data_IF_729451532669
#
_entry.id   IF_729451532669
#
_cell.length_a   1.000
_cell.length_b   1.000
_cell.length_c   1.000
_cell.angle_alpha   90.00
_cell.angle_beta   90.00
_cell.angle_gamma   90.00
#
_symmetry.space_group_name_H-M   'P 1'
#
loop_
_entity.id
_entity.type
_entity.pdbx_description
1 polymer ?
#
# COMPACT_ATOMS: atom_id res chain seq x y z
N UNK A 1 13.75 0.38 20.62
CA UNK A 1 11.72 0.91 20.47
C UNK A 1 11.98 2.30 20.84
N UNK A 2 10.25 2.70 19.68
CA UNK A 2 10.03 4.12 19.79
C UNK A 2 10.25 4.75 21.56
N UNK A 3 9.49 4.10 22.23
CA UNK A 3 9.76 4.70 23.30
C UNK A 3 11.13 4.62 24.10
N UNK A 4 12.38 4.47 22.78
CA UNK A 4 14.08 4.75 23.76
C UNK A 4 14.30 5.71 22.62
N UNK A 5 13.68 6.29 21.31
CA UNK A 5 14.07 7.17 21.02
C UNK A 5 14.57 8.77 21.69
N UNK A 6 15.58 9.25 21.16
CA UNK A 6 15.76 10.98 21.74
C UNK A 6 15.16 11.72 20.79
N UNK A 7 13.46 11.92 21.04
CA UNK A 7 12.47 12.57 20.97
C UNK A 7 11.76 13.39 22.04
N UNK A 8 11.20 14.34 21.60
CA UNK A 8 10.13 15.10 22.81
C UNK A 8 8.95 14.32 23.04
N UNK A 9 8.70 14.04 24.26
CA UNK A 9 7.59 13.35 24.73
C UNK A 9 6.55 13.33 23.99
N UNK A 10 6.04 14.48 23.67
CA UNK A 10 4.61 14.04 22.75
C UNK A 10 4.69 14.24 21.35
N UNK A 11 6.05 14.18 20.32
CA UNK A 11 6.49 13.81 19.09
C UNK A 11 6.42 12.01 19.99
N UNK A 12 7.36 11.57 20.63
CA UNK A 12 6.83 10.23 20.68
C UNK A 12 5.37 9.17 21.00
N UNK A 13 4.33 9.87 21.49
CA UNK A 13 3.34 9.62 22.18
C UNK A 13 2.05 9.97 20.76
N UNK A 14 2.81 10.64 20.01
CA UNK A 14 1.60 10.90 18.57
C UNK A 14 2.66 9.89 17.55
N UNK A 15 3.85 9.43 17.06
CA UNK A 15 4.08 8.38 16.85
C UNK A 15 3.34 7.35 16.87
N UNK A 16 3.58 7.08 18.44
CA UNK A 16 2.81 5.84 18.71
C UNK A 16 1.47 5.46 18.46
N UNK A 17 0.91 6.96 18.66
CA UNK A 17 -0.92 6.86 18.41
C UNK A 17 -0.59 6.49 16.81
N UNK A 18 -0.42 7.16 15.74
CA UNK A 18 -0.12 7.15 14.33
C UNK A 18 -0.20 5.31 14.16
N UNK A 19 0.78 5.01 14.66
CA UNK A 19 1.54 3.37 14.47
C UNK A 19 0.30 2.30 15.14
N UNK A 20 -0.70 2.68 16.31
CA UNK A 20 -1.07 1.85 16.75
C UNK A 20 -2.68 1.75 16.18
N UNK A 21 -2.98 2.85 15.53
CA UNK A 21 -3.89 3.20 14.93
C UNK A 21 -4.25 2.57 13.66
N UNK A 22 -2.68 2.68 12.48
CA UNK A 22 -2.57 2.21 11.27
C UNK A 22 -2.20 0.96 11.45
N UNK A 23 -1.64 0.23 11.98
CA UNK A 23 -0.77 -1.04 12.48
C UNK A 23 -1.88 -2.13 12.83
N UNK A 24 -2.43 -1.22 13.75
CA UNK A 24 -3.56 -2.35 14.79
C UNK A 24 -4.36 -2.99 14.26
N UNK A 25 -5.36 -3.35 15.43
CA UNK A 25 -6.77 -4.21 14.75
C UNK A 25 -7.56 -3.67 14.15
N UNK A 26 -7.58 -1.83 13.59
CA UNK A 26 -8.27 -1.26 12.74
C UNK A 26 -7.63 -0.56 11.60
N UNK A 27 -6.61 -1.30 11.30
CA UNK A 27 -5.61 -0.94 10.21
C UNK A 27 -4.94 -2.07 9.61
N UNK A 28 -3.42 -2.48 9.39
CA UNK A 28 -3.08 -3.82 8.81
C UNK A 28 -3.68 -5.12 9.48
N UNK A 29 -4.23 -5.15 11.11
CA UNK A 29 -4.01 -6.24 11.34
C UNK A 29 -5.59 -6.73 10.50
N UNK A 30 -6.08 -5.92 10.62
CA UNK A 30 -7.57 -5.84 9.91
C UNK A 30 -7.82 -6.67 8.63
N UNK A 31 -6.95 -5.49 7.83
CA UNK A 31 -6.41 -6.11 6.59
C UNK A 31 -5.56 -7.55 6.02
N UNK A 32 -4.97 -7.65 7.37
CA UNK A 32 -4.26 -9.30 6.59
C UNK A 32 -5.56 -10.08 7.34
N UNK A 33 -6.15 -10.22 8.36
CA UNK A 33 -7.37 -10.89 8.75
C UNK A 33 -8.13 -10.95 7.69
N UNK A 34 -8.75 -9.81 6.97
CA UNK A 34 -9.68 -9.91 5.88
C UNK A 34 -9.05 -11.05 4.77
N UNK A 35 -7.64 -10.24 4.37
CA UNK A 35 -6.91 -11.47 3.17
C UNK A 35 -6.92 -13.02 3.70
N UNK A 36 -6.28 -12.93 4.75
CA UNK A 36 -7.16 -14.76 4.77
C UNK A 36 -7.92 -15.27 4.83
N UNK A 37 -8.87 -14.57 5.87
CA UNK A 37 -10.42 -15.18 5.43
C UNK A 37 -10.95 -14.98 4.22
N UNK A 38 -10.83 -14.07 3.22
CA UNK A 38 -11.22 -13.76 2.12
C UNK A 38 -10.51 -15.01 1.12
N UNK A 39 -9.17 -15.39 1.58
CA UNK A 39 -8.80 -17.13 0.06
C UNK A 39 -9.09 -18.23 0.64
N UNK A 40 -9.61 -18.56 2.31
CA UNK A 40 -9.96 -19.87 2.98
C UNK A 40 -11.51 -19.67 2.67
N UNK A 41 -12.57 -19.05 2.18
CA UNK A 41 -13.89 -18.98 1.47
C UNK A 41 -14.57 -18.85 0.30
N UNK A 42 -13.14 -19.34 -0.23
CA UNK A 42 -13.37 -19.57 -1.74
C UNK A 42 -14.50 -18.93 -2.60
N UNK A 43 -14.38 -17.31 -1.87
CA UNK A 43 -15.28 -16.49 -2.36
C UNK A 43 -16.06 -16.53 -4.13
N UNK A 44 -17.22 -16.94 -4.24
CA UNK A 44 -18.14 -17.13 -5.76
C UNK A 44 -17.07 -16.46 -7.08
N UNK A 45 -16.84 -15.22 -6.53
CA UNK A 45 -16.59 -13.94 -7.17
C UNK A 45 -15.84 -12.99 -6.85
N UNK A 46 -14.65 -12.69 -7.61
CA UNK A 46 -13.73 -11.55 -6.64
C UNK A 46 -14.75 -9.77 -6.48
N UNK A 47 -14.68 -9.43 -5.43
CA UNK A 47 -15.54 -8.68 -5.44
C UNK A 47 -14.13 -7.03 -4.78
N UNK A 48 -15.14 -6.39 -5.92
CA UNK A 48 -13.77 -4.76 -5.96
C UNK A 48 -13.72 -4.29 -4.73
N UNK A 49 -15.10 -4.32 -4.07
CA UNK A 49 -14.60 -3.36 -2.72
C UNK A 49 -13.84 -4.36 -1.67
N UNK A 50 -13.71 -5.46 -1.93
CA UNK A 50 -12.61 -6.31 -0.90
C UNK A 50 -11.11 -6.50 -0.93
N UNK A 51 -11.27 -6.13 -2.53
CA UNK A 51 -9.69 -6.53 -2.63
C UNK A 51 -9.04 -5.05 -2.61
N UNK A 52 -9.97 -3.82 -2.42
CA UNK A 52 -9.72 -2.64 -2.46
C UNK A 52 -9.63 -2.41 -0.68
N UNK A 53 -10.62 -3.02 0.02
CA UNK A 53 -10.29 -3.04 1.62
C UNK A 53 -9.28 -3.66 2.27
N UNK A 54 -8.97 -5.06 1.22
CA UNK A 54 -7.43 -5.81 2.18
C UNK A 54 -6.78 -4.70 1.87
N UNK A 55 -5.94 -4.25 0.28
CA UNK A 55 -5.23 -3.62 -0.22
C UNK A 55 -4.84 -2.16 0.79
N UNK A 56 -6.04 -1.57 0.69
CA UNK A 56 -5.86 -0.45 2.05
C UNK A 56 -5.44 -0.67 3.12
N UNK A 57 -5.87 -1.87 3.92
CA UNK A 57 -5.57 -2.10 5.43
C UNK A 57 -4.39 -2.34 5.59
N UNK A 58 -4.13 -3.69 4.78
CA UNK A 58 -3.01 -4.39 4.67
C UNK A 58 -1.90 -4.17 4.42
N UNK A 59 -1.48 -2.94 3.65
CA UNK A 59 -0.58 -2.18 3.04
C UNK A 59 -0.47 -0.59 2.97
N UNK A 60 -1.81 -0.40 3.03
CA UNK A 60 -1.62 1.60 2.24
C UNK A 60 -1.29 2.09 3.50
N UNK A 61 -2.00 1.51 4.69
CA UNK A 61 -2.18 2.09 6.13
C UNK A 61 -0.67 2.09 6.49
N UNK A 62 -0.09 1.45 6.53
CA UNK A 62 1.26 0.94 6.99
C UNK A 62 2.41 1.88 6.38
N UNK A 63 2.32 2.07 4.82
CA UNK A 63 2.88 3.16 4.41
C UNK A 63 2.64 4.77 5.00
N UNK A 64 1.52 4.99 4.75
CA UNK A 64 0.34 5.92 5.47
C UNK A 64 1.07 6.62 6.89
N UNK A 65 1.42 5.61 8.05
CA UNK A 65 1.56 5.97 8.35
C UNK A 65 3.16 6.27 9.07
N UNK A 66 3.67 5.52 8.01
CA UNK A 66 5.05 5.71 7.90
C UNK A 66 5.81 7.36 7.58
N UNK A 67 4.80 7.80 6.53
CA UNK A 67 4.78 9.42 6.12
C UNK A 67 4.38 10.37 6.61
N UNK A 68 3.26 9.85 7.22
CA UNK A 68 2.77 10.62 8.87
C UNK A 68 3.50 10.95 10.18
N UNK A 69 4.09 9.63 10.20
CA UNK A 69 5.48 9.84 11.42
C UNK A 69 6.58 10.84 10.19
N UNK A 70 6.82 10.76 9.32
CA UNK A 70 8.20 11.77 8.68
C UNK A 70 7.66 13.18 8.85
N UNK A 71 6.31 13.37 8.72
CA UNK A 71 5.88 14.28 8.87
C UNK A 71 5.57 15.28 10.40
N UNK A 72 5.45 14.15 11.24
CA UNK A 72 5.71 15.10 12.58
C UNK A 72 7.09 14.95 13.50
N UNK A 73 8.05 14.64 12.71
CA UNK A 73 9.67 14.32 12.80
C UNK A 73 10.45 15.45 12.20
N UNK A 74 9.70 15.80 11.03
CA UNK A 74 10.27 17.04 10.09
C UNK A 74 9.24 18.49 10.23
N UNK A 75 7.98 18.48 11.45
CA UNK A 75 7.47 19.26 11.71
C UNK A 75 6.54 19.72 10.51
N UNK A 76 6.16 18.73 9.56
CA UNK A 76 5.24 19.11 8.32
C UNK A 76 3.92 19.03 8.66
N UNK A 77 2.73 19.56 7.88
CA UNK A 77 1.65 19.16 8.24
C UNK A 77 0.69 17.79 7.50
N UNK A 78 0.26 16.95 8.12
CA UNK A 78 -0.08 15.47 8.18
C UNK A 78 -0.66 15.16 6.96
N UNK A 79 -1.55 15.92 6.76
CA UNK A 79 -3.17 15.49 5.92
C UNK A 79 -2.18 15.27 4.33
N UNK A 80 -1.64 16.10 4.09
CA UNK A 80 -0.47 15.58 2.80
C UNK A 80 -0.05 14.62 2.78
N UNK A 81 1.33 14.07 3.47
CA UNK A 81 2.11 13.20 4.03
C UNK A 81 1.05 11.63 4.12
N UNK A 82 -0.06 12.03 4.91
CA UNK A 82 -1.12 11.17 5.29
C UNK A 82 -1.43 10.15 3.48
N UNK A 83 -2.08 11.68 2.92
CA UNK A 83 -2.83 11.22 1.48
C UNK A 83 -1.44 10.48 0.73
N UNK A 84 -0.31 10.76 0.57
CA UNK A 84 0.97 10.72 -0.15
C UNK A 84 0.86 8.92 0.42
N UNK A 85 1.35 8.73 1.23
CA UNK A 85 1.49 7.25 1.66
C UNK A 85 0.51 6.34 1.84
N UNK A 86 -0.97 6.59 1.60
CA UNK A 86 -1.69 6.00 1.43
C UNK A 86 -2.13 5.68 -0.07
N UNK A 87 -1.94 6.50 -1.10
CA UNK A 87 -1.94 6.90 -2.38
C UNK A 87 -1.13 5.59 -2.99
N UNK A 88 0.19 5.95 -2.64
CA UNK A 88 1.61 5.26 -2.71
C UNK A 88 1.46 3.92 -2.34
N UNK A 89 1.07 3.44 -1.22
CA UNK A 89 0.88 2.44 -0.90
C UNK A 89 -0.26 1.30 -1.83
N UNK A 90 -1.01 1.72 -2.16
CA UNK A 90 -2.27 1.50 -2.79
C UNK A 90 -1.55 0.88 -4.10
N UNK A 91 -1.02 2.13 -4.93
CA UNK A 91 -0.37 1.94 -6.36
C UNK A 91 0.83 0.86 -6.20
N UNK A 92 1.69 0.79 -4.90
CA UNK A 92 2.58 -0.24 -4.50
C UNK A 92 1.61 -1.87 -4.50
N UNK A 93 1.15 -2.14 -3.96
CA UNK A 93 0.73 -3.20 -3.66
C UNK A 93 -0.43 -3.72 -5.00
N UNK A 94 -0.66 -3.07 -5.99
CA UNK A 94 -0.99 -2.93 -7.52
C UNK A 94 -0.25 -4.07 -8.27
N UNK A 95 1.11 -2.91 -8.12
CA UNK A 95 2.06 -3.23 -8.94
C UNK A 95 2.59 -4.67 -8.31
N UNK A 96 2.97 -4.44 -6.86
CA UNK A 96 3.67 -6.22 -6.69
C UNK A 96 2.61 -7.00 -7.29
N UNK A 97 1.67 -7.01 -6.45
CA UNK A 97 0.55 -8.01 -7.29
C UNK A 97 0.82 -8.65 -8.48
N UNK A 98 0.74 -7.73 -9.66
CA UNK A 98 1.38 -7.49 -10.91
C UNK A 98 2.65 -8.35 -11.16
N UNK A 99 3.56 -8.10 -10.25
CA UNK A 99 4.95 -8.64 -11.02
C UNK A 99 4.95 -10.17 -10.11
N UNK A 100 3.92 -10.27 -9.32
CA UNK A 100 4.08 -11.48 -8.59
C UNK A 100 3.50 -12.61 -9.78
N UNK A 101 2.25 -12.07 -10.47
CA UNK A 101 1.46 -12.81 -11.37
C UNK A 101 2.20 -13.15 -12.42
N UNK A 102 3.05 -11.77 -13.39
CA UNK A 102 3.88 -12.30 -14.20
C UNK A 102 5.38 -12.90 -14.18
N UNK A 103 5.64 -13.24 -12.82
CA UNK A 103 7.18 -13.80 -11.99
C UNK A 103 6.78 -15.19 -12.24
N UNK A 104 5.79 -15.46 -11.46
CA UNK A 104 5.46 -17.20 -11.80
C UNK A 104 5.09 -17.56 -12.95
N UNK A 105 4.78 -16.79 -13.80
CA UNK A 105 4.39 -17.10 -15.53
C UNK A 105 5.81 -17.74 -16.17
N UNK A 106 6.91 -16.73 -15.56
CA UNK A 106 8.55 -16.96 -16.12
C UNK A 106 9.03 -18.59 -15.29
N UNK A 107 8.64 -18.19 -13.87
CA UNK A 107 9.74 -19.31 -13.29
C UNK A 107 9.11 -20.59 -13.55
N UNK A 108 7.53 -21.12 -13.50
CA UNK A 108 6.76 -22.43 -13.41
C UNK A 108 6.56 -22.94 -14.61
N UNK A 109 6.55 -21.87 -15.71
CA UNK A 109 6.38 -22.90 -17.32
C UNK A 109 5.12 -23.28 -17.13
N UNK A 110 3.99 -23.55 -16.66
CA UNK A 110 2.65 -23.98 -16.43
C UNK A 110 1.63 -23.08 -16.89
N UNK A 111 0.86 -23.31 -17.62
CA UNK A 111 -0.42 -22.52 -17.45
C UNK A 111 -0.95 -22.63 -16.41
N UNK A 112 -2.14 -21.64 -16.28
CA UNK A 112 -2.83 -21.57 -14.83
C UNK A 112 -3.70 -21.96 -14.02
N UNK A 113 -4.36 -23.36 -14.75
CA UNK A 113 -5.10 -24.26 -13.92
C UNK A 113 -4.41 -25.03 -12.60
N UNK A 114 -2.99 -25.05 -12.39
CA UNK A 114 -2.42 -25.39 -11.10
C UNK A 114 -1.99 -24.37 -10.17
N UNK A 115 -2.54 -23.39 -10.04
CA UNK A 115 -2.12 -22.46 -8.75
C UNK A 115 -3.28 -21.63 -8.30
N UNK A 116 -3.73 -22.41 -7.64
CA UNK A 116 -5.38 -22.34 -6.51
C UNK A 116 -5.21 -21.04 -5.70
N UNK A 117 -3.76 -20.39 -5.85
CA UNK A 117 -4.17 -19.08 -4.62
C UNK A 117 -5.27 -18.10 -4.94
N UNK A 118 -6.16 -18.67 -4.11
CA UNK A 118 -7.29 -17.81 -3.28
C UNK A 118 -6.87 -16.77 -3.25
N UNK A 119 -5.86 -15.83 -3.08
CA UNK A 119 -5.62 -14.40 -2.33
C UNK A 119 -6.56 -13.76 -3.81
N UNK A 120 -7.17 -12.59 -3.30
CA UNK A 120 -7.65 -11.72 -3.79
C UNK A 120 -6.93 -10.58 -4.41
N UNK A 121 -6.62 -10.29 -5.72
CA UNK A 121 -5.87 -9.18 -6.17
C UNK A 121 -6.51 -8.43 -7.03
N UNK A 122 -5.74 -7.34 -7.29
CA UNK A 122 -6.22 -6.36 -8.72
C UNK A 122 -6.38 -7.09 -9.94
N UNK A 123 -4.81 -7.76 -10.54
CA UNK A 123 -5.31 -8.50 -11.39
C UNK A 123 -6.11 -9.05 -12.02
N UNK A 124 -6.55 -9.68 -10.56
CA UNK A 124 -7.71 -11.58 -10.23
C UNK A 124 -9.19 -10.51 -11.18
N UNK A 125 -9.10 -9.14 -10.65
CA UNK A 125 -10.40 -8.35 -10.32
C UNK A 125 -10.88 -7.58 -11.26
N UNK A 126 -9.50 -6.63 -11.76
CA UNK A 126 -10.61 -5.65 -12.84
C UNK A 126 -9.03 -6.22 -14.17
N UNK A 127 -8.63 -7.66 -14.14
CA UNK A 127 -7.45 -7.52 -15.28
C UNK A 127 -6.16 -6.42 -14.85
N UNK A 128 -5.04 -7.02 -16.19
CA UNK A 128 -3.81 -7.00 -15.79
C UNK A 128 -3.66 -4.98 -16.64
N UNK A 129 -3.98 -4.78 -17.40
CA UNK A 129 -4.46 -3.60 -18.50
C UNK A 129 -5.08 -2.70 -17.33
N UNK A 130 -6.09 -3.03 -16.30
CA UNK A 130 -6.56 -1.79 -16.17
C UNK A 130 -6.39 -1.68 -14.38
N UNK A 131 -5.55 -2.82 -13.54
CA UNK A 131 -4.87 -2.83 -12.59
C UNK A 131 -3.46 -1.49 -12.69
N UNK A 132 -2.92 -1.61 -14.20
CA UNK A 132 -1.90 -0.72 -14.31
C UNK A 132 -2.20 0.36 -14.27
N UNK A 133 -3.53 0.91 -14.92
CA UNK A 133 -3.86 1.94 -15.32
C UNK A 133 -4.32 2.71 -14.12
N UNK A 134 -4.57 1.51 -12.74
CA UNK A 134 -5.61 2.13 -11.48
C UNK A 134 -3.70 2.44 -11.06
N UNK A 135 -2.70 1.76 -10.74
CA UNK A 135 -1.52 2.03 -10.34
C UNK A 135 -0.88 3.10 -10.61
N UNK A 136 -0.94 3.77 -11.95
CA UNK A 136 -0.12 4.56 -12.55
C UNK A 136 -0.91 5.86 -12.04
N UNK A 137 -2.67 5.93 -11.85
CA UNK A 137 -3.33 6.74 -11.66
C UNK A 137 -3.20 7.29 -10.02
N UNK A 138 -2.95 6.46 -9.21
CA UNK A 138 -2.88 6.80 -7.99
C UNK A 138 -1.31 7.13 -7.72
N UNK A 139 -0.08 6.70 -8.26
CA UNK A 139 0.95 7.50 -8.54
C UNK A 139 0.86 8.69 -8.51
N UNK A 140 -0.03 9.35 -9.91
CA UNK A 140 -0.22 10.88 -9.95
C UNK A 140 -0.76 11.31 -8.89
N UNK A 141 -1.75 10.88 -8.61
CA UNK A 141 -2.19 11.34 -7.35
C UNK A 141 -1.22 11.18 -6.12
N UNK A 142 -0.60 10.37 -5.81
CA UNK A 142 0.41 10.83 -4.72
C UNK A 142 1.44 11.62 -5.01
N UNK A 143 2.27 11.77 -6.23
CA UNK A 143 2.69 13.09 -6.68
C UNK A 143 2.13 14.41 -6.52
N UNK A 144 0.93 14.49 -7.01
CA UNK A 144 -0.01 15.62 -7.15
C UNK A 144 0.09 15.79 -5.60
N UNK A 145 -0.59 15.44 -4.94
CA UNK A 145 -0.28 15.84 -3.39
C UNK A 145 1.00 16.90 -2.53
N UNK A 146 1.83 15.68 -3.15
CA UNK A 146 3.07 15.93 -2.32
C UNK A 146 4.38 17.03 -2.95
N UNK A 147 4.07 17.02 -4.41
CA UNK A 147 5.10 17.61 -5.04
C UNK A 147 5.34 19.26 -4.89
N UNK A 148 4.47 20.34 -4.02
CA UNK A 148 4.52 21.30 -3.94
C UNK A 148 4.95 21.65 -2.47
N UNK A 149 5.37 20.66 -2.13
CA UNK A 149 6.13 20.74 -0.47
C UNK A 149 7.68 20.88 -0.68
N UNK A 150 8.21 21.70 -0.21
CA UNK A 150 9.67 21.74 -0.28
C UNK A 150 10.06 20.55 0.42
N UNK A 151 11.52 19.90 -0.24
CA UNK A 151 12.17 19.15 -0.29
C UNK A 151 11.61 17.24 -0.82
N UNK A 152 10.55 17.65 -1.37
CA UNK A 152 9.95 16.86 -1.74
C UNK A 152 10.23 15.98 -2.92
N UNK A 153 11.50 16.38 -3.42
CA UNK A 153 11.83 15.60 -4.65
C UNK A 153 12.10 14.32 -4.32
N UNK A 154 13.16 13.19 -3.58
CA UNK A 154 12.91 11.99 -3.12
C UNK A 154 11.52 11.17 -3.10
N UNK A 155 10.96 11.59 -3.18
CA UNK A 155 9.76 11.03 -2.38
C UNK A 155 8.53 11.31 -3.98
N UNK A 156 8.95 12.18 -4.80
CA UNK A 156 8.30 11.72 -6.46
C UNK A 156 9.07 11.00 -6.90
N UNK A 157 10.40 11.08 -6.48
CA UNK A 157 11.26 10.25 -7.59
C UNK A 157 10.82 8.65 -6.95
N UNK A 158 10.57 8.97 -5.67
CA UNK A 158 10.09 7.24 -5.02
C UNK A 158 9.12 6.73 -5.38
N UNK A 159 7.59 7.66 -5.96
CA UNK A 159 6.60 7.50 -6.41
C UNK A 159 7.25 6.86 -7.89
N UNK A 160 7.66 7.53 -8.62
CA UNK A 160 8.19 7.00 -10.42
C UNK A 160 8.81 5.92 -9.79
N UNK A 161 9.59 5.49 -9.09
CA UNK A 161 10.19 4.13 -9.31
C UNK A 161 9.06 3.17 -9.17
N UNK A 162 8.20 2.84 -8.45
CA UNK A 162 7.09 1.96 -7.77
C UNK A 162 6.87 1.75 -9.18
N UNK A 163 6.03 2.31 -9.81
CA UNK A 163 5.72 2.04 -11.14
C UNK A 163 6.58 1.48 -12.35
N UNK A 164 7.65 2.27 -12.43
CA UNK A 164 8.77 2.07 -13.20
C UNK A 164 9.34 -0.01 -13.04
N UNK A 165 9.17 -0.47 -12.03
CA UNK A 165 9.46 -1.39 -11.93
C UNK A 165 8.56 -2.90 -12.72
N UNK A 166 7.79 -2.13 -13.27
CA UNK A 166 6.95 -2.90 -14.69
C UNK A 166 7.73 -3.21 -15.73
N UNK A 167 8.73 -2.39 -15.99
CA UNK A 167 9.35 -2.15 -17.31
C UNK A 167 11.11 -2.45 -17.48
#
# INVERSE_FOLDING_TARGET
>A
MISNAKLPPDKIVEIIKILSTKTGIYGMVLGQAADILSSKNKLKKPHKWLVNFIHKNKTARFLQACCEIGAVLGDFERDTFSKFGLYLGMSYQIIDDYLDMVSDKKTLGKDKKDIDNNTLTYPKVYGIEKSLELADKLKNLAIDVIKNVSGSEKLVELAEYIVKRVN
#
